data_IF_565842016730
#
_entry.id   IF_565842016730
#
_cell.length_a   1.000
_cell.length_b   1.000
_cell.length_c   1.000
_cell.angle_alpha   90.00
_cell.angle_beta   90.00
_cell.angle_gamma   90.00
#
_symmetry.space_group_name_H-M   'P 1'
#
loop_
_entity.id
_entity.type
_entity.pdbx_description
1 polymer ?
#
# COMPACT_ATOMS: atom_id res chain seq x y z
N UNK A 1 -57.95 18.64 25.23
CA UNK A 1 -58.06 17.62 23.90
C UNK A 1 -57.55 19.00 22.56
N UNK A 2 -57.47 20.19 22.71
CA UNK A 2 -56.96 19.96 21.39
C UNK A 2 -55.19 20.34 21.10
N UNK A 3 -54.87 20.48 22.58
CA UNK A 3 -53.34 20.53 22.38
C UNK A 3 -53.05 18.84 22.05
N UNK A 4 -53.71 18.33 22.72
CA UNK A 4 -53.42 16.55 22.75
C UNK A 4 -53.02 16.27 21.15
N UNK A 5 -54.35 16.48 20.49
CA UNK A 5 -54.22 16.41 18.84
C UNK A 5 -53.18 17.19 18.13
N UNK A 6 -52.99 18.25 18.33
CA UNK A 6 -51.92 19.04 17.77
C UNK A 6 -50.47 18.20 18.00
N UNK A 7 -50.04 17.24 18.88
CA UNK A 7 -49.13 16.89 19.33
C UNK A 7 -48.74 15.34 18.84
N UNK A 8 -50.47 14.53 18.76
CA UNK A 8 -50.49 13.82 18.03
C UNK A 8 -50.17 13.52 16.27
N UNK A 9 -50.61 14.74 15.56
CA UNK A 9 -49.99 15.56 14.14
C UNK A 9 -48.70 15.49 13.86
N UNK A 10 -48.15 16.03 14.98
CA UNK A 10 -46.84 16.53 15.06
C UNK A 10 -45.64 15.06 15.19
N UNK A 11 -46.34 13.44 15.91
CA UNK A 11 -45.62 12.54 15.90
C UNK A 11 -45.96 12.06 14.66
N UNK A 12 -47.12 11.94 14.01
CA UNK A 12 -47.49 11.78 13.21
C UNK A 12 -46.50 11.74 11.75
N UNK A 13 -46.46 13.53 11.92
CA UNK A 13 -45.69 14.06 10.56
C UNK A 13 -44.24 13.66 10.69
N UNK A 14 -43.25 12.76 11.78
CA UNK A 14 -42.42 12.77 11.88
C UNK A 14 -42.16 11.25 11.37
N UNK A 15 -42.91 10.48 10.05
CA UNK A 15 -43.03 9.80 9.32
C UNK A 15 -41.38 10.35 8.68
N UNK A 16 -40.88 9.91 8.73
CA UNK A 16 -39.10 10.47 8.10
C UNK A 16 -39.64 9.82 6.68
N UNK A 17 -39.88 11.38 5.89
CA UNK A 17 -39.53 11.36 4.89
C UNK A 17 -37.65 10.51 4.58
N UNK A 18 -37.65 9.50 4.08
CA UNK A 18 -36.45 9.10 3.48
C UNK A 18 -36.75 9.17 2.12
N UNK A 19 -35.97 10.10 1.78
CA UNK A 19 -35.38 10.62 0.20
C UNK A 19 -35.07 9.16 -0.60
N UNK A 20 -36.51 8.90 -0.63
CA UNK A 20 -36.63 7.73 -1.43
C UNK A 20 -35.72 8.08 -3.13
N UNK A 21 -34.41 7.58 -3.69
CA UNK A 21 -34.36 7.14 -4.27
C UNK A 21 -34.97 6.77 -5.52
N UNK A 22 -35.14 7.14 -6.38
CA UNK A 22 -35.49 6.83 -8.18
C UNK A 22 -35.31 5.33 -8.07
N UNK A 23 -36.40 3.93 -8.02
CA UNK A 23 -36.20 3.20 -7.83
C UNK A 23 -35.28 2.14 -9.49
N UNK A 24 -34.37 1.51 -9.56
CA UNK A 24 -33.91 0.72 -10.62
C UNK A 24 -35.16 -0.01 -11.54
N UNK A 25 -35.08 0.23 -12.94
CA UNK A 25 -35.75 -0.77 -13.65
C UNK A 25 -35.33 -2.10 -13.36
N UNK A 26 -36.00 -2.68 -13.78
CA UNK A 26 -36.45 -4.18 -13.49
C UNK A 26 -34.52 -5.07 -14.72
N UNK A 27 -34.72 -4.36 -15.79
CA UNK A 27 -33.59 -4.56 -16.50
C UNK A 27 -32.15 -3.34 -16.11
N UNK A 28 -31.78 -2.97 -15.88
CA UNK A 28 -30.80 -2.13 -14.32
C UNK A 28 -29.24 -3.52 -14.53
N UNK A 29 -28.72 -2.96 -15.17
CA UNK A 29 -27.11 -3.65 -14.59
C UNK A 29 -26.26 -3.08 -13.61
N UNK A 30 -25.97 -4.25 -12.81
CA UNK A 30 -25.15 -3.30 -11.93
C UNK A 30 -23.71 -4.21 -12.59
N UNK A 31 -22.55 -3.87 -12.17
CA UNK A 31 -21.24 -4.22 -13.19
C UNK A 31 -20.01 -3.86 -12.40
N UNK A 32 -19.32 -4.47 -12.02
CA UNK A 32 -17.68 -4.52 -11.44
C UNK A 32 -16.71 -3.84 -12.67
N UNK A 33 -16.19 -2.93 -12.59
CA UNK A 33 -15.38 -2.21 -13.61
C UNK A 33 -13.67 -2.37 -12.80
N UNK A 34 -12.78 -3.25 -13.68
CA UNK A 34 -11.66 -3.28 -13.06
C UNK A 34 -10.74 -2.72 -14.33
N UNK A 35 -9.82 -2.23 -13.96
CA UNK A 35 -8.88 -1.11 -14.82
C UNK A 35 -7.90 -1.99 -14.12
N UNK A 36 -7.15 -2.20 -15.74
CA UNK A 36 -5.76 -2.93 -15.22
C UNK A 36 -4.72 -2.26 -15.04
N UNK A 37 -3.78 -2.47 -13.83
CA UNK A 37 -2.04 -2.00 -13.96
C UNK A 37 -1.81 -1.28 -14.90
N UNK A 38 -1.04 -0.36 -14.54
CA UNK A 38 -0.31 0.59 -15.41
C UNK A 38 1.11 1.43 -14.91
N UNK A 39 2.56 1.79 -15.82
CA UNK A 39 3.30 1.94 -14.93
C UNK A 39 2.95 3.61 -15.04
N UNK A 40 2.22 4.44 -15.18
CA UNK A 40 2.18 5.76 -15.43
C UNK A 40 2.30 6.95 -13.97
N UNK A 41 2.24 5.92 -12.53
CA UNK A 41 2.49 6.41 -11.67
C UNK A 41 2.60 5.07 -10.48
N UNK A 42 3.17 5.51 -9.41
CA UNK A 42 2.89 5.00 -8.13
C UNK A 42 2.28 4.06 -7.75
N UNK A 43 1.23 4.36 -7.90
CA UNK A 43 -0.64 3.91 -7.53
C UNK A 43 -0.87 3.32 -8.31
N UNK A 44 -0.52 3.34 -9.49
CA UNK A 44 -1.27 2.59 -10.92
C UNK A 44 -1.40 1.07 -11.06
N UNK A 45 0.14 1.18 -10.36
CA UNK A 45 1.01 -0.31 -10.58
C UNK A 45 0.14 -1.59 -9.90
N UNK A 46 -1.00 -1.04 -9.27
CA UNK A 46 -1.76 -1.83 -8.31
C UNK A 46 -3.22 -1.87 -9.45
N UNK A 47 -3.45 -1.29 -10.52
CA UNK A 47 -4.96 -1.29 -11.09
C UNK A 47 -5.85 -0.41 -10.12
N UNK A 48 -6.79 -0.64 -10.40
CA UNK A 48 -8.40 0.31 -9.76
C UNK A 48 -9.78 -0.50 -9.96
N UNK A 49 -10.57 -0.36 -8.85
CA UNK A 49 -11.85 -1.46 -8.97
C UNK A 49 -13.00 0.21 -9.12
N UNK A 50 -13.66 -0.22 -9.64
CA UNK A 50 -15.48 1.07 -9.50
C UNK A 50 -16.92 0.05 -9.70
N UNK A 51 -17.82 0.65 -9.32
CA UNK A 51 -19.12 0.08 -9.71
C UNK A 51 -19.50 1.05 -10.42
N UNK A 52 -20.26 0.33 -11.27
CA UNK A 52 -21.41 0.52 -12.52
C UNK A 52 -22.65 0.51 -12.37
N UNK A 53 -23.63 1.15 -12.15
CA UNK A 53 -24.98 1.27 -12.59
C UNK A 53 -25.11 1.46 -13.33
N UNK A 54 -26.15 0.96 -14.29
CA UNK A 54 -26.60 1.31 -15.69
C UNK A 54 -27.98 0.79 -15.85
N UNK A 55 -28.94 1.97 -16.44
CA UNK A 55 -30.17 1.66 -16.32
C UNK A 55 -31.07 2.74 -17.36
N UNK A 56 -30.85 1.98 -18.61
CA UNK A 56 -31.49 2.29 -20.10
C UNK A 56 -32.73 3.34 -20.05
N UNK A 57 -33.75 2.29 -19.45
CA UNK A 57 -35.01 3.12 -19.18
C UNK A 57 -35.13 4.85 -18.28
N UNK A 58 -33.79 4.59 -17.95
CA UNK A 58 -33.68 5.99 -16.78
C UNK A 58 -32.54 6.97 -17.38
N UNK A 59 -32.36 6.48 -18.41
CA UNK A 59 -31.09 7.06 -18.76
C UNK A 59 -30.01 7.06 -17.69
N UNK A 60 -29.51 6.59 -17.33
CA UNK A 60 -28.71 6.47 -15.89
C UNK A 60 -27.65 5.95 -16.40
N UNK A 61 -26.65 6.05 -16.37
CA UNK A 61 -24.85 5.19 -16.45
C UNK A 61 -23.92 5.98 -15.95
N UNK A 62 -23.69 5.54 -14.78
CA UNK A 62 -22.86 5.86 -13.18
C UNK A 62 -21.65 5.11 -13.01
N UNK A 63 -20.37 5.59 -12.90
CA UNK A 63 -19.46 5.11 -12.27
C UNK A 63 -19.15 5.62 -10.89
N UNK A 64 -19.52 4.88 -9.65
CA UNK A 64 -19.26 5.03 -8.45
C UNK A 64 -17.91 4.34 -8.10
N UNK A 65 -16.75 6.14 -8.00
CA UNK A 65 -15.21 5.45 -7.99
C UNK A 65 -15.05 5.75 -6.69
N UNK A 66 -14.67 4.65 -5.79
CA UNK A 66 -14.00 4.99 -4.56
C UNK A 66 -12.23 5.22 -4.53
N UNK A 67 -11.77 5.87 -3.63
CA UNK A 67 -10.30 5.85 -4.11
C UNK A 67 -9.72 7.23 -4.55
N UNK A 68 -10.61 8.49 -4.53
CA UNK A 68 -10.34 9.30 -4.78
C UNK A 68 -9.83 10.28 -4.13
N UNK A 69 -8.65 11.07 -4.68
CA UNK A 69 -7.52 11.66 -3.69
C UNK A 69 -7.27 13.12 -4.02
N UNK A 70 -7.07 14.39 -3.02
CA UNK A 70 -6.74 15.61 -3.28
C UNK A 70 -5.05 15.80 -2.83
N UNK A 71 -4.56 15.93 -3.34
CA UNK A 71 -3.05 16.51 -3.41
C UNK A 71 -2.92 17.68 -2.69
N UNK A 72 -3.73 18.84 -2.78
CA UNK A 72 -4.03 20.35 -3.00
C UNK A 72 -4.04 20.22 -1.36
N UNK A 73 -4.57 19.57 -0.62
CA UNK A 73 -5.04 19.63 0.98
C UNK A 73 -3.62 19.82 1.30
N UNK A 74 -3.51 20.76 2.31
CA UNK A 74 -2.14 21.18 3.08
C UNK A 74 -1.94 20.00 4.00
N UNK A 75 -0.43 20.33 4.35
CA UNK A 75 0.29 18.90 4.64
C UNK A 75 0.06 17.28 4.22
N UNK A 76 -0.59 17.57 3.00
CA UNK A 76 -1.11 16.19 2.26
C UNK A 76 0.20 15.29 2.39
N UNK A 77 1.34 14.79 2.27
CA UNK A 77 2.64 13.81 2.45
C UNK A 77 2.82 13.64 3.63
N UNK A 78 2.82 14.50 5.32
CA UNK A 78 2.49 13.72 6.28
C UNK A 78 1.26 13.57 6.95
N UNK A 79 0.22 13.74 6.56
CA UNK A 79 -1.13 13.02 6.26
C UNK A 79 -0.86 11.87 5.79
N UNK A 80 -0.80 11.54 4.53
CA UNK A 80 -0.11 10.45 4.17
C UNK A 80 0.89 9.72 4.83
N UNK A 81 1.94 10.14 5.66
CA UNK A 81 3.04 9.34 5.90
C UNK A 81 2.43 8.94 7.14
N UNK A 82 1.32 9.46 7.88
CA UNK A 82 0.77 9.40 9.35
C UNK A 82 -0.49 8.45 8.54
N UNK A 83 -0.79 7.93 7.69
CA UNK A 83 -1.83 7.28 7.50
C UNK A 83 -3.23 8.07 7.88
N UNK A 84 -3.38 9.35 7.93
CA UNK A 84 -4.12 10.03 8.09
C UNK A 84 -5.12 10.69 6.85
N UNK A 85 -4.74 10.46 5.48
CA UNK A 85 -4.94 10.71 4.25
C UNK A 85 -7.00 10.52 4.25
N UNK A 86 -7.47 11.20 4.06
CA UNK A 86 -8.82 10.99 3.75
C UNK A 86 -9.26 10.85 1.83
N UNK A 87 -9.77 10.19 1.64
CA UNK A 87 -10.32 9.61 0.34
C UNK A 87 -11.98 9.79 0.35
N UNK A 88 -12.45 10.15 -1.04
CA UNK A 88 -13.83 10.07 -1.31
C UNK A 88 -14.38 9.23 -2.08
N UNK A 89 -15.83 8.82 -2.23
CA UNK A 89 -16.53 8.22 -3.25
C UNK A 89 -16.51 9.71 -4.18
N UNK A 90 -16.60 9.25 -5.97
CA UNK A 90 -17.18 10.42 -6.11
C UNK A 90 -18.28 9.51 -7.28
N UNK A 91 -18.96 9.93 -7.83
CA UNK A 91 -19.96 9.62 -8.80
C UNK A 91 -19.90 10.14 -10.16
N UNK A 92 -19.85 9.64 -11.36
CA UNK A 92 -19.28 10.20 -12.79
C UNK A 92 -19.67 9.39 -13.16
N UNK A 93 -20.25 10.27 -14.83
CA UNK A 93 -20.34 9.35 -15.92
C UNK A 93 -19.38 8.69 -16.63
N UNK A 94 -20.21 7.36 -16.66
CA UNK A 94 -19.60 5.95 -17.20
C UNK A 94 -18.69 6.41 -18.61
N UNK A 95 -19.06 7.44 -19.59
CA UNK A 95 -17.90 7.90 -20.37
C UNK A 95 -17.06 8.65 -19.94
N UNK A 96 -17.27 9.55 -18.74
CA UNK A 96 -15.94 10.18 -18.31
C UNK A 96 -15.12 9.74 -17.97
N UNK A 97 -15.48 8.62 -17.30
CA UNK A 97 -14.61 7.44 -16.49
C UNK A 97 -14.11 6.78 -17.47
N UNK A 98 -14.38 6.05 -18.76
CA UNK A 98 -13.39 5.46 -19.91
C UNK A 98 -12.95 6.45 -20.53
N UNK A 99 -12.93 7.73 -20.47
CA UNK A 99 -12.15 8.55 -21.75
C UNK A 99 -10.56 8.56 -20.65
N UNK A 100 -10.52 8.56 -19.16
CA UNK A 100 -9.58 9.03 -18.38
C UNK A 100 -8.71 7.45 -18.39
N UNK A 101 -9.16 6.40 -18.54
CA UNK A 101 -8.72 5.16 -18.64
C UNK A 101 -7.97 5.10 -20.09
N UNK A 102 -8.51 5.36 -20.95
CA UNK A 102 -8.43 5.54 -23.00
C UNK A 102 -7.05 6.39 -22.87
N UNK A 103 -6.61 7.03 -22.13
CA UNK A 103 -5.76 8.16 -22.39
C UNK A 103 -4.66 7.77 -21.62
N UNK A 104 -5.30 6.66 -20.64
CA UNK A 104 -4.04 6.25 -19.96
C UNK A 104 -3.41 4.90 -20.50
N UNK A 105 -4.01 4.77 -21.19
CA UNK A 105 -4.13 3.34 -22.21
C UNK A 105 -4.09 1.74 -21.07
N UNK A 106 -4.97 2.03 -20.34
CA UNK A 106 -5.31 0.94 -19.43
C UNK A 106 -6.65 0.51 -19.82
N UNK A 107 -6.24 -0.91 -19.59
CA UNK A 107 -7.57 -2.06 -20.05
C UNK A 107 -8.51 -1.57 -19.26
N UNK A 108 -9.83 -1.40 -19.63
CA UNK A 108 -11.16 -1.45 -18.88
C UNK A 108 -12.09 -2.96 -19.05
N UNK A 109 -12.06 -3.67 -18.23
CA UNK A 109 -13.03 -4.89 -18.13
C UNK A 109 -14.63 -4.42 -17.24
N UNK A 110 -15.14 -5.23 -17.56
CA UNK A 110 -16.89 -4.80 -16.87
C UNK A 110 -17.04 -6.32 -16.63
N UNK A 111 -17.25 -6.65 -15.39
CA UNK A 111 -18.06 -7.94 -14.95
C UNK A 111 -20.02 -7.54 -14.48
N UNK A 112 -20.40 -7.84 -15.64
CA UNK A 112 -21.90 -7.57 -15.22
C UNK A 112 -22.43 -8.42 -13.66
N UNK A 113 -23.27 -8.46 -12.79
CA UNK A 113 -23.33 -9.16 -11.82
C UNK A 113 -24.55 -9.72 -12.29
N UNK A 114 -24.73 -11.32 -11.58
CA UNK A 114 -25.83 -12.01 -11.91
C UNK A 114 -26.52 -11.42 -10.30
N UNK A 115 -26.60 -10.83 -10.20
CA UNK A 115 -28.25 -10.25 -8.86
C UNK A 115 -29.61 -10.04 -9.35
N UNK A 116 -30.11 -10.25 -8.37
CA UNK A 116 -31.71 -10.27 -8.43
C UNK A 116 -32.37 -8.92 -8.31
N UNK A 117 -33.53 -8.31 -8.78
CA UNK A 117 -34.29 -6.99 -8.63
C UNK A 117 -34.06 -6.32 -7.12
N UNK A 118 -34.55 -7.19 -5.98
CA UNK A 118 -34.40 -7.11 -4.57
C UNK A 118 -32.46 -6.49 -4.33
N UNK A 119 -31.53 -7.31 -4.61
CA UNK A 119 -29.79 -6.95 -4.37
C UNK A 119 -29.41 -5.83 -4.87
N UNK A 120 -30.11 -5.30 -6.44
CA UNK A 120 -30.15 -4.38 -7.28
C UNK A 120 -30.21 -2.97 -6.35
N UNK A 121 -31.35 -2.94 -5.98
CA UNK A 121 -32.19 -2.11 -5.05
C UNK A 121 -31.34 -1.60 -3.97
N UNK A 122 -31.15 -2.77 -3.04
CA UNK A 122 -30.36 -2.59 -2.14
C UNK A 122 -28.53 -2.60 -2.57
N UNK A 123 -27.86 -2.27 -3.15
CA UNK A 123 -26.70 -2.28 -3.95
C UNK A 123 -26.80 -0.55 -4.32
N UNK A 124 -27.64 0.04 -4.82
CA UNK A 124 -27.98 1.26 -5.48
C UNK A 124 -28.08 2.14 -4.08
N UNK A 125 -28.99 1.57 -3.34
CA UNK A 125 -29.57 2.84 -1.82
C UNK A 125 -28.25 2.89 -1.48
N UNK A 126 -27.39 1.22 -0.86
CA UNK A 126 -26.11 1.68 -0.29
C UNK A 126 -25.22 2.67 -1.07
N UNK A 127 -25.21 2.72 -2.74
CA UNK A 127 -24.00 3.17 -3.23
C UNK A 127 -24.22 4.76 -3.34
N UNK A 128 -26.07 5.49 -3.06
CA UNK A 128 -26.50 6.79 -2.44
C UNK A 128 -26.62 7.39 -1.70
N UNK A 129 -26.61 6.22 -0.41
CA UNK A 129 -26.37 6.56 0.99
C UNK A 129 -24.87 7.06 1.14
N UNK A 130 -23.99 5.84 0.67
CA UNK A 130 -22.00 6.40 0.75
C UNK A 130 -21.91 7.69 -0.41
N UNK A 131 -22.94 8.35 -1.42
CA UNK A 131 -22.57 9.27 -2.27
C UNK A 131 -23.11 10.05 -1.42
N UNK A 132 -23.77 10.84 -0.54
CA UNK A 132 -23.93 11.75 0.02
C UNK A 132 -22.36 12.53 0.25
N UNK A 133 -23.18 13.70 0.91
CA UNK A 133 -21.32 14.48 1.31
C UNK A 133 -21.44 14.07 2.56
N UNK A 134 -22.43 13.61 3.45
CA UNK A 134 -22.23 13.57 5.10
C UNK A 134 -21.15 12.05 5.39
N UNK A 135 -21.06 11.24 3.96
CA UNK A 135 -21.04 9.93 3.76
C UNK A 135 -19.60 9.48 3.22
N UNK A 136 -19.63 10.49 1.91
CA UNK A 136 -18.44 9.98 0.51
C UNK A 136 -16.88 10.11 1.11
N UNK A 137 -16.82 10.52 2.55
CA UNK A 137 -15.35 10.99 2.37
C UNK A 137 -15.03 9.97 3.75
N UNK A 138 -14.01 8.64 3.59
CA UNK A 138 -13.38 8.15 4.41
C UNK A 138 -12.05 7.69 4.59
N UNK A 139 -11.57 7.11 5.48
CA UNK A 139 -9.95 6.75 5.94
C UNK A 139 -9.46 6.06 5.01
N UNK A 140 -8.90 6.40 3.92
CA UNK A 140 -8.37 4.94 3.63
C UNK A 140 -7.74 4.04 4.00
N UNK A 141 -7.18 2.70 3.52
CA UNK A 141 -6.51 2.05 4.09
C UNK A 141 -6.18 1.12 2.96
N UNK A 142 -4.58 1.34 2.43
CA UNK A 142 -4.30 0.10 1.91
C UNK A 142 -4.55 -1.46 1.58
N UNK A 143 -4.40 -2.11 2.53
CA UNK A 143 -4.84 -3.07 2.46
C UNK A 143 -6.69 -3.67 2.88
N UNK A 144 -6.90 -2.79 3.84
CA UNK A 144 -8.63 -3.05 4.30
C UNK A 144 -9.35 -2.59 3.71
N UNK A 145 -9.17 -1.03 3.85
CA UNK A 145 -10.55 -0.57 2.86
C UNK A 145 -9.91 0.64 1.87
N UNK A 146 -9.89 0.10 0.54
CA UNK A 146 -9.94 0.80 -0.49
C UNK A 146 -10.40 0.71 -2.07
N UNK A 147 -10.59 1.18 -3.03
CA UNK A 147 -10.79 0.90 -3.97
C UNK A 147 -11.75 -0.49 -4.31
N UNK A 148 -11.01 -1.39 -3.93
CA UNK A 148 -11.54 -2.71 -4.40
C UNK A 148 -12.19 -3.38 -3.21
N UNK A 149 -11.60 -3.27 -2.16
CA UNK A 149 -12.74 -3.45 -0.79
C UNK A 149 -13.98 -3.29 -0.41
N UNK A 150 -14.46 -1.91 -0.80
CA UNK A 150 -15.48 -1.02 -0.37
C UNK A 150 -16.42 -1.95 -1.42
N UNK A 151 -16.02 -1.44 -2.60
CA UNK A 151 -17.37 -2.09 -4.16
C UNK A 151 -17.65 -3.96 -3.75
N UNK A 152 -16.52 -4.88 -2.94
CA UNK A 152 -16.81 -5.97 -2.90
C UNK A 152 -17.36 -5.75 -1.69
N UNK A 153 -17.17 -5.56 -0.68
CA UNK A 153 -17.87 -5.44 1.13
C UNK A 153 -19.39 -5.01 0.77
N UNK A 154 -19.50 -4.19 -0.13
CA UNK A 154 -20.76 -3.51 -0.91
C UNK A 154 -21.97 -4.54 -1.52
N UNK A 155 -21.52 -5.21 -2.28
CA UNK A 155 -21.93 -6.14 -3.28
C UNK A 155 -22.14 -7.63 -2.21
N UNK A 156 -21.52 -8.03 -1.70
CA UNK A 156 -21.11 -9.07 -0.12
C UNK A 156 -22.47 -9.13 0.81
N UNK A 157 -22.64 -7.69 1.17
CA UNK A 157 -23.77 -7.16 1.67
C UNK A 157 -25.10 -6.83 0.96
N UNK A 158 -25.05 -6.79 -0.08
CA UNK A 158 -26.35 -6.07 -0.44
C UNK A 158 -26.62 -7.16 -1.82
N UNK A 159 -26.02 -8.39 -1.98
CA UNK A 159 -26.25 -8.80 -3.05
C UNK A 159 -27.49 -9.53 -3.03
N UNK A 160 -28.10 -9.85 -1.43
CA UNK A 160 -29.41 -10.52 -1.25
C UNK A 160 -28.88 -12.00 -1.12
N UNK A 161 -27.76 -12.74 -1.43
CA UNK A 161 -27.57 -13.91 -0.89
C UNK A 161 -25.83 -14.44 -0.35
N UNK A 162 -25.76 -15.78 0.09
CA UNK A 162 -23.90 -16.02 0.58
C UNK A 162 -23.44 -16.22 -0.68
N UNK A 163 -22.14 -15.08 -1.29
CA UNK A 163 -21.34 -15.32 -1.80
C UNK A 163 -20.17 -16.30 -1.70
N UNK A 164 -19.79 -16.92 -2.19
CA UNK A 164 -18.74 -18.10 -2.25
C UNK A 164 -17.74 -18.05 -2.97
N UNK A 165 -16.35 -17.81 -3.21
CA UNK A 165 -15.02 -17.48 -3.73
C UNK A 165 -14.68 -18.61 -4.02
N UNK A 166 -14.44 -19.09 -5.32
CA UNK A 166 -13.51 -20.44 -5.75
C UNK A 166 -12.65 -20.39 -6.20
N UNK A 167 -12.11 -18.75 -6.45
CA UNK A 167 -10.51 -18.41 -6.87
C UNK A 167 -9.33 -19.30 -6.69
N UNK A 168 -8.63 -20.08 -7.51
CA UNK A 168 -7.87 -20.79 -7.30
C UNK A 168 -6.36 -20.31 -7.06
N UNK A 169 -6.36 -19.40 -6.46
CA UNK A 169 -5.11 -18.37 -5.40
C UNK A 169 -3.94 -19.79 -5.32
N UNK A 170 -2.51 -18.96 -5.29
CA UNK A 170 -1.98 -19.54 -4.74
C UNK A 170 -1.76 -19.20 -3.58
N UNK A 171 -1.04 -19.92 -2.66
CA UNK A 171 -0.87 -18.71 -0.56
C UNK A 171 0.22 -18.46 -1.21
N UNK A 172 -0.02 -16.84 -0.96
CA UNK A 172 0.79 -15.72 -1.20
C UNK A 172 1.01 -14.70 0.55
N UNK A 173 1.53 -14.26 0.94
CA UNK A 173 1.56 -13.03 1.88
C UNK A 173 1.23 -12.09 0.82
N UNK A 174 1.42 -11.16 1.96
CA UNK A 174 0.57 -9.38 1.52
C UNK A 174 2.14 -8.72 0.86
N UNK A 175 3.07 -9.27 1.20
CA UNK A 175 4.34 -8.76 0.50
C UNK A 175 4.40 -9.73 -0.63
N UNK A 176 4.37 -10.65 -0.96
CA UNK A 176 4.32 -11.36 -2.35
C UNK A 176 3.77 -10.99 -3.08
N UNK A 177 2.37 -10.22 -2.64
CA UNK A 177 1.17 -9.60 -3.24
C UNK A 177 1.68 -8.27 -4.04
N UNK A 178 2.12 -7.08 -3.11
CA UNK A 178 2.70 -6.19 -3.28
C UNK A 178 4.14 -6.57 -4.61
N UNK A 179 4.69 -7.16 -4.06
CA UNK A 179 6.13 -7.31 -4.42
C UNK A 179 5.85 -8.31 -6.38
N UNK A 180 5.12 -8.92 -6.25
CA UNK A 180 4.31 -9.18 -7.60
C UNK A 180 3.86 -7.85 -8.74
N UNK A 181 3.11 -7.20 -7.94
CA UNK A 181 2.11 -5.41 -8.37
C UNK A 181 3.83 -4.86 -8.93
N UNK A 182 4.75 -4.58 -8.28
CA UNK A 182 5.46 -3.68 -8.19
C UNK A 182 6.89 -4.33 -9.05
N UNK A 183 7.26 -5.43 -9.53
CA UNK A 183 8.04 -6.33 -9.92
C UNK A 183 9.10 -5.52 -10.76
N UNK A 184 7.73 -4.80 -12.06
CA UNK A 184 8.42 -4.45 -12.75
C UNK A 184 9.12 -2.46 -12.34
N UNK A 185 9.51 -2.38 -11.05
CA UNK A 185 9.40 -1.33 -10.53
C UNK A 185 10.77 -1.65 -9.66
N UNK A 186 11.56 -2.02 -9.66
CA UNK A 186 12.52 -2.40 -8.36
C UNK A 186 12.98 -1.35 -6.88
N UNK A 187 13.05 -0.36 -7.96
CA UNK A 187 13.24 1.02 -6.56
C UNK A 187 12.08 0.97 -5.98
N UNK A 188 10.72 0.95 -6.38
CA UNK A 188 9.52 1.17 -5.52
C UNK A 188 9.62 -0.38 -5.11
N UNK A 189 9.59 -2.00 -5.19
CA UNK A 189 9.68 -2.65 -4.31
C UNK A 189 10.35 -3.26 -3.60
N UNK A 190 12.02 -2.15 -3.89
CA UNK A 190 12.61 -1.72 -2.45
C UNK A 190 12.47 -0.65 -1.49
N UNK A 191 11.54 0.54 -1.75
CA UNK A 191 11.04 1.36 -0.94
C UNK A 191 9.51 0.47 -0.12
N UNK A 192 9.06 -0.40 -1.02
CA UNK A 192 8.23 -1.15 -0.36
C UNK A 192 8.35 -1.87 0.82
N UNK A 193 9.47 -2.81 0.57
CA UNK A 193 10.05 -3.81 1.12
C UNK A 193 10.54 -3.13 2.65
N UNK A 194 11.32 -1.76 2.36
CA UNK A 194 11.62 -1.27 3.20
C UNK A 194 10.51 -0.38 4.59
N UNK A 195 9.50 0.02 4.12
CA UNK A 195 8.55 0.62 4.45
C UNK A 195 7.89 -0.75 5.79
N UNK A 196 7.54 -1.45 5.05
CA UNK A 196 6.45 -2.55 5.35
C UNK A 196 6.76 -3.46 6.02
N UNK A 197 6.26 -3.69 7.06
CA UNK A 197 6.70 -4.44 8.29
C UNK A 197 6.44 -6.16 8.48
N UNK A 198 6.42 -6.71 9.20
CA UNK A 198 6.76 -8.13 9.50
C UNK A 198 5.18 -8.56 9.13
N UNK A 199 4.13 -7.89 9.67
CA UNK A 199 2.86 -8.52 9.24
C UNK A 199 2.59 -8.89 8.04
N UNK A 200 3.16 -8.12 7.13
CA UNK A 200 3.43 -8.25 5.57
C UNK A 200 3.28 -9.80 4.95
N UNK A 201 4.18 -10.32 6.19
CA UNK A 201 4.70 -11.28 5.50
C UNK A 201 3.64 -12.70 6.15
N UNK A 202 2.54 -12.40 6.60
CA UNK A 202 1.73 -13.27 6.78
C UNK A 202 0.66 -13.66 5.41
N UNK A 203 0.45 -14.94 5.39
CA UNK A 203 -0.45 -15.53 4.10
C UNK A 203 -1.39 -14.88 4.27
N UNK A 204 -2.22 -14.56 3.28
CA UNK A 204 -3.35 -13.70 2.75
C UNK A 204 -4.44 -15.11 2.85
N UNK A 205 -5.76 -14.61 3.01
CA UNK A 205 -6.98 -15.54 2.54
C UNK A 205 -7.27 -15.42 1.38
N UNK A 206 -7.84 -16.10 0.27
CA UNK A 206 -8.61 -15.47 -0.69
C UNK A 206 -9.13 -14.47 -0.44
N UNK A 207 -10.07 -14.25 0.38
CA UNK A 207 -10.46 -12.55 0.46
C UNK A 207 -9.82 -11.60 0.52
N UNK A 208 -8.60 -11.67 1.53
CA UNK A 208 -8.05 -10.67 1.91
C UNK A 208 -6.64 -10.49 0.84
N UNK A 209 -6.82 -11.44 -0.38
CA UNK A 209 -6.05 -11.14 -2.01
C UNK A 209 -6.46 -9.90 -2.40
N UNK A 210 -8.29 -10.13 -2.19
CA UNK A 210 -9.17 -9.09 -3.42
C UNK A 210 -8.77 -7.48 -2.75
N UNK A 211 -8.37 -7.15 -2.26
CA UNK A 211 -7.85 -6.19 -1.52
C UNK A 211 -6.73 -5.26 -3.13
N UNK A 212 -6.15 -6.40 -3.66
CA UNK A 212 -5.81 -6.07 -5.25
C UNK A 212 -6.96 -6.15 -6.34
N UNK A 213 -7.17 -4.96 -6.73
CA UNK A 213 -8.30 -5.20 -8.40
C UNK A 213 -7.69 -6.12 -9.30
N UNK A 214 -6.72 -6.69 -9.36
CA UNK A 214 -6.59 -7.89 -10.24
C UNK A 214 -7.32 -9.19 -9.80
N UNK A 215 -6.88 -9.68 -8.36
CA UNK A 215 -7.08 -10.49 -7.63
C UNK A 215 -9.09 -10.59 -7.18
N UNK A 216 -9.28 -9.33 -7.35
CA UNK A 216 -11.12 -8.67 -6.96
C UNK A 216 -11.70 -9.35 -8.35
N UNK A 217 -10.94 -9.65 -9.61
CA UNK A 217 -11.77 -10.02 -10.86
C UNK A 217 -12.16 -11.34 -11.17
N UNK A 218 -10.38 -11.56 -10.68
CA UNK A 218 -10.61 -13.27 -11.01
C UNK A 218 -11.43 -13.65 -9.78
N UNK A 219 -11.61 -13.31 -8.47
CA UNK A 219 -12.56 -13.87 -7.51
C UNK A 219 -13.77 -13.67 -7.92
N UNK A 220 -14.31 -12.49 -8.39
CA UNK A 220 -15.87 -12.77 -8.75
C UNK A 220 -16.10 -13.11 -9.74
N UNK A 221 -15.22 -13.69 -10.99
CA UNK A 221 -15.17 -14.24 -12.04
C UNK A 221 -15.72 -15.83 -11.67
N UNK A 222 -14.98 -16.41 -10.75
CA UNK A 222 -15.16 -17.66 -10.54
C UNK A 222 -16.40 -17.73 -9.34
N UNK A 223 -16.40 -16.54 -8.81
CA UNK A 223 -17.34 -17.19 -7.45
C UNK A 223 -19.33 -17.38 -7.48
N UNK A 224 -20.11 -18.02 -7.05
CA UNK A 224 -20.94 -18.33 -7.20
C UNK A 224 -21.95 -17.38 -5.80
N UNK A 225 -23.03 -16.99 -6.05
CA UNK A 225 -24.37 -16.67 -4.97
C UNK A 225 -25.31 -17.51 -4.79
N UNK A 226 -25.34 -17.77 -3.34
CA UNK A 226 -26.47 -18.81 -3.35
C UNK A 226 -27.21 -17.84 -2.57
N UNK A 227 -28.80 -17.88 -3.13
CA UNK A 227 -29.79 -17.04 -2.93
C UNK A 227 -30.39 -17.34 -1.48
N UNK A 228 -31.53 -16.72 -1.07
CA UNK A 228 -32.40 -17.65 0.24
C UNK A 228 -33.11 -18.28 0.19
N UNK A 229 -33.47 -18.50 -1.12
CA UNK A 229 -33.89 -19.84 -1.67
C UNK A 229 -33.20 -21.31 -1.69
N UNK A 230 -31.96 -21.08 -1.24
CA UNK A 230 -31.13 -22.44 -1.74
C UNK A 230 -30.65 -22.75 -3.31
N UNK A 231 -30.67 -21.35 -4.39
CA UNK A 231 -30.65 -21.26 -5.52
C UNK A 231 -28.84 -20.91 -5.61
N UNK A 232 -28.34 -22.20 -6.69
CA UNK A 232 -26.86 -21.51 -6.35
C UNK A 232 -26.57 -20.84 -8.04
N UNK A 233 -26.33 -20.31 -8.33
CA UNK A 233 -25.88 -19.74 -9.73
C UNK A 233 -24.31 -18.45 -9.62
N UNK A 234 -23.63 -18.49 -10.87
CA UNK A 234 -22.99 -18.07 -11.03
C UNK A 234 -22.65 -16.17 -10.89
N UNK A 235 -21.87 -15.42 -9.66
CA UNK A 235 -22.10 -14.22 -10.04
C UNK A 235 -21.61 -13.35 -10.52
N UNK A 236 -21.16 -13.94 -11.41
CA UNK A 236 -20.97 -13.02 -13.06
C UNK A 236 -21.16 -13.40 -14.09
N UNK A 237 -22.51 -12.88 -14.88
CA UNK A 237 -23.37 -13.03 -16.00
C UNK A 237 -22.58 -13.31 -17.05
N UNK A 238 -21.64 -11.84 -17.30
CA UNK A 238 -21.12 -12.02 -18.45
C UNK A 238 -19.48 -11.02 -18.21
N UNK A 239 -18.70 -11.28 -19.05
CA UNK A 239 -17.51 -10.11 -19.02
C UNK A 239 -17.21 -9.71 -19.96
N UNK A 240 -17.34 -8.36 -19.99
CA UNK A 240 -16.46 -7.21 -21.64
C UNK A 240 -15.42 -6.46 -21.07
N UNK A 241 -14.44 -6.57 -22.14
CA UNK A 241 -13.63 -5.64 -22.35
C UNK A 241 -14.14 -4.02 -23.03
N UNK A 242 -14.05 -3.25 -21.98
CA UNK A 242 -14.91 -1.73 -22.60
C UNK A 242 -13.75 -1.18 -23.38
N UNK A 243 -12.41 -0.96 -23.05
CA UNK A 243 -11.41 -0.35 -23.56
C UNK A 243 -9.80 -1.43 -23.55
N UNK A 244 -9.47 -1.64 -24.66
CA UNK A 244 -8.55 -2.62 -24.68
C UNK A 244 -7.14 -1.32 -24.55
N UNK A 245 -6.73 -2.06 -23.35
CA UNK A 245 -5.06 -1.62 -22.92
C UNK A 245 -3.94 -1.45 -23.96
N UNK A 246 -3.42 -0.50 -23.94
CA UNK A 246 -2.22 -0.40 -24.44
C UNK A 246 -1.14 -1.62 -24.39
N UNK A 247 -1.19 -3.00 -25.28
CA UNK A 247 0.10 -4.00 -25.03
C UNK A 247 1.44 -2.97 -24.80
N UNK A 248 2.29 -2.49 -23.59
CA UNK A 248 3.51 -2.58 -23.47
C UNK A 248 4.06 -3.96 -23.81
N UNK A 249 4.65 -3.74 -25.02
CA UNK A 249 5.27 -4.67 -26.14
C UNK A 249 6.85 -4.75 -25.05
N UNK A 250 7.21 -4.01 -24.77
CA UNK A 250 8.52 -3.51 -23.87
C UNK A 250 8.00 -4.28 -22.81
N UNK A 251 9.19 -5.29 -22.72
CA UNK A 251 9.26 -5.76 -21.49
C UNK A 251 9.54 -4.96 -20.44
N UNK A 252 9.70 -5.79 -18.74
CA UNK A 252 9.97 -4.70 -17.25
C UNK A 252 11.51 -4.22 -18.19
N UNK A 253 11.14 -2.59 -18.11
CA UNK A 253 12.52 -1.91 -18.17
C UNK A 253 13.51 -2.15 -16.70
N UNK A 254 13.67 -3.13 -16.47
CA UNK A 254 15.23 -3.65 -15.73
C UNK A 254 16.04 -2.77 -16.06
N UNK A 255 16.74 -1.97 -16.17
CA UNK A 255 17.72 -1.32 -16.49
C UNK A 255 18.66 -1.21 -15.64
N UNK A 256 20.01 -1.38 -15.70
CA UNK A 256 20.96 -1.85 -15.09
C UNK A 256 21.27 -1.66 -13.83
N UNK A 257 20.94 -0.53 -13.31
CA UNK A 257 20.69 0.19 -12.27
C UNK A 257 19.58 -0.11 -11.11
N UNK A 258 19.34 -1.38 -10.80
CA UNK A 258 18.57 -2.20 -9.95
C UNK A 258 19.37 -1.63 -8.30
N UNK A 259 17.78 -1.32 -7.53
CA UNK A 259 18.54 -1.41 -5.97
C UNK A 259 19.63 -2.17 -5.63
N UNK A 260 19.48 -4.00 -6.11
CA UNK A 260 20.40 -4.82 -5.71
C UNK A 260 21.87 -4.27 -6.70
N UNK A 261 22.57 -3.86 -7.78
CA UNK A 261 23.42 -3.18 -8.17
C UNK A 261 24.01 -2.06 -7.49
N UNK A 262 22.91 -1.39 -7.15
CA UNK A 262 23.71 -0.01 -6.68
C UNK A 262 24.05 -0.28 -5.67
N UNK A 263 23.24 -0.95 -4.70
CA UNK A 263 23.81 -1.08 -2.95
C UNK A 263 24.87 -2.06 -3.34
N UNK A 264 25.04 -2.83 -3.89
CA UNK A 264 26.48 -3.58 -4.05
C UNK A 264 27.78 -2.72 -4.93
N UNK A 265 27.75 -1.72 -5.90
CA UNK A 265 28.45 -0.83 -5.92
C UNK A 265 28.53 -0.11 -4.66
N UNK A 266 27.87 0.39 -4.16
CA UNK A 266 27.62 1.40 -2.39
C UNK A 266 29.11 0.48 -1.73
N UNK A 267 28.30 -0.67 -1.37
CA UNK A 267 29.60 -1.60 -0.42
C UNK A 267 31.09 -1.82 -1.25
N UNK A 268 31.20 -1.74 -2.36
CA UNK A 268 32.57 -1.75 -2.94
C UNK A 268 33.43 -0.18 -3.18
N UNK A 269 32.41 0.72 -2.61
CA UNK A 269 32.96 2.14 -2.40
C UNK A 269 33.40 2.21 -1.31
N UNK A 270 32.89 1.86 -0.25
CA UNK A 270 32.81 2.01 1.06
C UNK A 270 34.00 0.88 1.72
N UNK A 271 34.35 -0.10 0.77
CA UNK A 271 35.32 -1.14 1.21
C UNK A 271 36.36 -0.61 0.90
N UNK A 272 36.27 -0.27 -0.34
CA UNK A 272 37.72 0.53 -0.82
C UNK A 272 38.50 1.52 -0.07
N UNK A 273 37.40 2.42 0.19
CA UNK A 273 37.88 3.99 1.52
C UNK A 273 38.37 3.24 2.51
N UNK A 274 37.22 1.98 3.00
CA UNK A 274 38.03 1.55 4.43
C UNK A 274 39.20 0.53 4.42
N UNK A 275 39.80 0.34 3.12
CA UNK A 275 41.36 -0.63 2.43
C UNK A 275 41.78 0.55 2.77
N UNK A 276 41.44 2.07 1.77
CA UNK A 276 42.89 2.95 1.68
C UNK A 276 42.96 3.41 3.37
N UNK A 277 42.20 3.70 4.20
CA UNK A 277 42.03 4.05 5.48
C UNK A 277 43.18 3.16 6.24
N UNK A 278 42.81 1.87 5.97
CA UNK A 278 43.46 0.76 6.90
C UNK A 278 44.96 1.21 6.72
N UNK A 279 45.14 0.58 5.05
CA UNK A 279 46.90 0.49 4.58
C UNK A 279 47.18 1.80 4.78
N UNK A 280 46.74 2.80 4.95
CA UNK A 280 47.43 4.47 5.02
C UNK A 280 47.82 4.68 6.79
N UNK A 281 47.08 3.66 7.35
CA UNK A 281 46.58 4.03 8.93
C UNK A 281 46.14 5.46 9.42
N UNK A 282 45.43 5.75 8.40
CA UNK A 282 44.26 6.85 8.10
C UNK A 282 42.91 6.96 9.07
N UNK A 283 41.99 8.01 8.96
CA UNK A 283 40.34 7.97 9.30
C UNK A 283 39.98 9.48 8.39
N UNK A 284 39.22 8.65 7.45
CA UNK A 284 37.94 9.99 6.79
C UNK A 284 36.81 10.08 7.70
N UNK A 285 36.78 10.70 8.73
CA UNK A 285 35.37 10.43 9.77
C UNK A 285 34.49 11.28 8.95
N UNK A 286 34.59 11.95 7.67
CA UNK A 286 33.44 12.33 6.63
C UNK A 286 32.85 11.30 6.23
N UNK A 287 33.58 10.03 5.84
CA UNK A 287 32.35 9.09 5.36
C UNK A 287 31.77 8.43 6.68
N UNK A 288 32.23 8.71 7.38
CA UNK A 288 31.07 7.84 8.66
C UNK A 288 30.07 8.68 9.09
N UNK A 289 30.51 9.87 8.96
CA UNK A 289 29.51 10.69 9.20
C UNK A 289 28.26 10.64 8.13
N UNK A 290 28.87 10.99 6.95
CA UNK A 290 28.05 10.75 5.83
C UNK A 290 26.96 9.51 5.78
N UNK A 291 27.63 8.69 5.86
CA UNK A 291 26.88 7.38 5.75
C UNK A 291 25.42 7.12 7.18
N UNK A 292 25.92 7.11 8.35
CA UNK A 292 25.27 7.54 9.54
C UNK A 292 24.27 8.39 9.42
N UNK A 293 24.66 9.59 9.00
CA UNK A 293 23.57 10.67 8.69
C UNK A 293 22.53 9.84 7.59
N UNK A 294 22.75 9.70 6.72
CA UNK A 294 21.90 9.19 5.64
C UNK A 294 20.72 7.71 6.29
N UNK A 295 21.61 7.20 6.63
CA UNK A 295 21.25 5.91 7.61
C UNK A 295 20.29 6.15 8.85
N UNK A 296 20.72 7.44 9.66
CA UNK A 296 19.95 8.18 10.87
C UNK A 296 18.85 8.82 10.25
N UNK A 297 18.73 9.45 8.95
CA UNK A 297 17.55 9.93 8.57
C UNK A 297 15.74 9.05 8.10
N UNK A 298 17.20 7.96 7.43
CA UNK A 298 15.67 7.03 6.96
C UNK A 298 15.34 6.18 8.00
N UNK A 299 16.24 6.15 9.27
CA UNK A 299 16.06 5.45 10.22
C UNK A 299 14.66 6.20 11.06
N UNK A 300 14.76 7.79 11.67
CA UNK A 300 13.48 8.54 11.52
C UNK A 300 12.35 7.96 10.98
N UNK A 301 12.82 8.24 9.20
CA UNK A 301 11.38 8.20 8.74
C UNK A 301 10.96 6.87 8.84
N UNK A 302 11.68 5.47 9.28
CA UNK A 302 10.67 4.42 9.41
C UNK A 302 10.68 4.08 10.97
N UNK A 303 11.35 4.96 12.07
CA UNK A 303 10.71 5.12 12.95
C UNK A 303 9.27 5.68 13.10
N UNK A 304 9.22 6.91 12.24
CA UNK A 304 7.66 7.26 12.17
C UNK A 304 6.61 6.32 11.94
N UNK A 305 7.14 5.81 10.12
CA UNK A 305 6.12 4.67 10.10
C UNK A 305 5.92 4.01 10.84
N UNK A 306 6.64 3.65 11.74
CA UNK A 306 6.47 1.87 13.13
C UNK A 306 5.60 2.64 14.19
N UNK A 307 6.01 3.83 14.82
CA UNK A 307 5.48 4.26 15.85
C UNK A 307 4.65 5.69 16.06
N UNK A 308 4.52 6.12 15.34
CA UNK A 308 3.34 7.17 14.71
C UNK A 308 2.57 7.10 13.63
N UNK A 309 2.63 6.54 12.78
CA UNK A 309 1.76 6.45 11.62
C UNK A 309 0.53 5.10 12.16
N UNK A 310 -0.45 5.14 11.71
CA UNK A 310 -1.53 4.71 11.76
C UNK A 310 -1.63 3.45 11.08
N UNK A 311 -0.83 3.32 9.77
CA UNK A 311 -1.11 2.49 8.20
C UNK A 311 -0.66 0.83 9.17
N UNK A 312 -1.55 0.14 8.91
CA UNK A 312 -1.23 -1.48 9.09
C UNK A 312 0.11 -2.06 8.54
N UNK A 313 0.59 -3.14 9.09
CA UNK A 313 1.54 -3.36 9.16
C UNK A 313 2.54 -3.02 8.47
N UNK A 314 3.05 -1.76 8.78
CA UNK A 314 4.45 -1.32 9.46
C UNK A 314 5.13 -1.58 10.53
N UNK A 315 4.79 -1.95 11.33
CA UNK A 315 5.06 -2.54 12.96
C UNK A 315 4.71 -3.91 13.07
N UNK A 316 5.21 -4.90 13.75
CA UNK A 316 7.04 -4.50 13.58
C UNK A 316 7.72 -4.86 12.59
N UNK A 317 8.81 -3.74 12.09
CA UNK A 317 9.72 -3.90 11.50
C UNK A 317 11.22 -3.64 11.74
N UNK A 318 11.83 -4.89 11.16
CA UNK A 318 13.21 -5.25 11.99
C UNK A 318 14.29 -4.18 11.12
N UNK A 319 13.83 -3.91 9.73
CA UNK A 319 14.72 -2.92 9.30
C UNK A 319 15.16 -1.89 10.51
N UNK A 320 14.61 -1.48 11.21
CA UNK A 320 14.93 -0.77 12.12
C UNK A 320 15.97 -0.92 13.33
N UNK A 321 16.39 -1.86 13.26
CA UNK A 321 17.74 -2.81 13.44
C UNK A 321 19.19 -1.78 12.93
N UNK A 322 19.12 -1.93 11.76
CA UNK A 322 20.13 -1.15 11.08
C UNK A 322 20.02 0.64 10.58
N UNK A 323 18.25 0.79 10.23
CA UNK A 323 18.06 2.19 9.91
C UNK A 323 17.56 2.32 11.52
N UNK A 324 18.31 3.28 12.76
CA UNK A 324 17.79 4.15 13.70
C UNK A 324 18.00 5.31 13.89
N UNK A 325 17.16 6.21 14.25
CA UNK A 325 17.74 7.58 14.50
C UNK A 325 18.96 7.62 15.64
N UNK A 326 19.33 6.51 16.10
CA UNK A 326 20.17 7.14 17.00
C UNK A 326 21.81 7.16 16.22
N UNK A 327 21.28 6.69 14.55
CA UNK A 327 22.55 6.90 13.77
C UNK A 327 22.95 8.86 14.15
N UNK A 328 22.19 9.31 14.28
CA UNK A 328 22.06 11.12 13.74
C UNK A 328 23.02 11.47 14.92
N UNK A 329 22.28 10.56 16.28
CA UNK A 329 23.84 10.93 17.34
C UNK A 329 24.47 10.65 17.03
N UNK A 330 24.93 9.64 16.68
CA UNK A 330 26.65 9.14 15.85
C UNK A 330 27.11 9.67 15.49
N UNK A 331 26.59 10.29 14.49
CA UNK A 331 27.48 11.35 13.59
C UNK A 331 28.08 12.71 14.40
N UNK A 332 26.95 13.07 15.69
CA UNK A 332 28.00 14.16 16.78
C UNK A 332 29.12 13.56 17.43
N UNK A 333 28.50 11.90 18.23
CA UNK A 333 29.53 11.46 18.16
C UNK A 333 31.33 11.37 17.89
N UNK A 334 31.12 11.33 16.51
CA UNK A 334 31.89 10.74 15.05
C UNK A 334 32.86 12.35 15.37
N UNK A 335 32.38 13.73 15.22
CA UNK A 335 32.46 14.84 14.83
C UNK A 335 33.00 15.15 15.80
N UNK A 336 32.60 14.85 17.23
CA UNK A 336 33.21 15.53 18.47
C UNK A 336 33.95 14.89 19.44
N UNK A 337 35.77 15.56 19.14
CA UNK A 337 37.19 15.40 20.06
C UNK A 337 36.52 14.08 21.33
N UNK A 338 35.52 15.53 22.23
CA UNK A 338 35.54 14.85 23.49
C UNK A 338 34.85 13.59 23.61
N UNK A 339 33.88 13.35 22.76
CA UNK A 339 32.96 12.20 22.61
C UNK A 339 33.94 11.24 21.82
N UNK A 340 35.00 10.66 21.97
CA UNK A 340 35.83 9.57 20.86
C UNK A 340 35.22 8.10 21.75
N UNK A 341 35.01 8.32 23.13
CA UNK A 341 35.08 7.57 24.01
C UNK A 341 33.64 6.85 23.66
N UNK A 342 32.46 7.59 23.93
CA UNK A 342 30.99 7.21 23.43
C UNK A 342 30.80 6.87 21.71
N UNK A 343 31.78 7.53 21.10
CA UNK A 343 31.79 7.44 19.68
C UNK A 343 32.04 5.98 19.58
N UNK A 344 33.45 4.88 20.56
CA UNK A 344 33.84 3.76 20.18
C UNK A 344 32.30 2.63 20.69
N UNK A 345 31.87 3.26 21.63
CA UNK A 345 31.19 2.09 22.30
C UNK A 345 29.35 2.06 21.34
N UNK A 346 29.23 3.07 20.45
CA UNK A 346 28.58 2.89 19.49
C UNK A 346 28.89 2.21 18.21
N UNK A 347 30.03 2.38 17.88
CA UNK A 347 30.59 1.39 16.94
C UNK A 347 30.70 0.18 17.25
N UNK A 348 31.19 -0.29 18.54
CA UNK A 348 31.20 -1.75 19.30
C UNK A 348 29.20 -2.33 19.24
N UNK A 349 28.64 -1.81 19.82
CA UNK A 349 27.01 -2.08 19.91
C UNK A 349 26.65 -2.14 18.72
N UNK A 350 27.03 -1.28 17.77
CA UNK A 350 26.41 -1.14 16.52
C UNK A 350 27.40 -2.21 15.25
N UNK A 351 28.52 -2.49 15.72
CA UNK A 351 29.05 -3.97 15.12
C UNK A 351 28.49 -5.04 15.45
N UNK A 352 28.03 -5.42 16.80
CA UNK A 352 28.06 -6.49 17.32
C UNK A 352 26.37 -6.59 17.34
N UNK A 353 25.96 -5.47 16.90
CA UNK A 353 24.03 -6.05 16.12
C UNK A 353 23.49 -5.93 15.40
N UNK A 354 24.69 -5.69 14.30
CA UNK A 354 24.87 -5.97 12.85
C UNK A 354 25.74 -6.97 12.48
N UNK A 355 26.29 -7.78 13.41
CA UNK A 355 27.05 -8.85 12.98
C UNK A 355 26.34 -9.83 13.43
N UNK A 356 24.77 -9.82 14.35
CA UNK A 356 24.25 -10.60 14.52
C UNK A 356 22.60 -10.56 13.76
N UNK A 357 22.69 -9.58 13.10
CA UNK A 357 21.35 -9.68 11.90
C UNK A 357 21.73 -10.09 10.81
N UNK A 358 23.30 -9.96 10.37
CA UNK A 358 23.54 -10.95 9.13
C UNK A 358 23.87 -12.26 9.17
N UNK A 359 24.31 -12.83 10.24
CA UNK A 359 24.20 -14.38 10.80
C UNK A 359 22.95 -14.41 10.90
N UNK A 360 22.29 -13.83 11.65
CA UNK A 360 20.93 -14.12 11.54
C UNK A 360 19.42 -14.14 10.60
N UNK A 361 20.29 -13.44 9.41
CA UNK A 361 19.14 -13.00 8.32
C UNK A 361 17.88 -13.97 7.60
N UNK A 362 18.50 -15.15 8.39
CA UNK A 362 17.28 -15.85 7.37
C UNK A 362 16.15 -16.14 8.74
N UNK A 363 16.51 -16.78 9.85
CA UNK A 363 15.65 -16.23 10.97
C UNK A 363 15.21 -15.28 11.34
N UNK A 364 14.87 -14.02 10.76
CA UNK A 364 14.33 -12.54 10.93
C UNK A 364 13.05 -12.99 10.31
N UNK A 365 11.79 -12.97 11.56
CA UNK A 365 10.39 -13.46 10.97
C UNK A 365 10.19 -11.56 10.14
N UNK A 366 10.42 -11.68 9.28
CA UNK A 366 10.39 -11.00 7.80
C UNK A 366 11.17 -10.52 7.23
N UNK A 367 10.50 -11.08 5.92
CA UNK A 367 11.09 -11.19 4.46
C UNK A 367 12.12 -9.91 4.43
N UNK A 368 13.22 -9.88 4.81
CA UNK A 368 14.16 -8.35 3.84
C UNK A 368 14.27 -8.44 2.48
N UNK A 369 14.47 -7.51 1.75
CA UNK A 369 14.74 -7.07 0.52
C UNK A 369 16.54 -7.61 0.28
N UNK A 370 16.91 -8.39 -0.29
CA UNK A 370 18.55 -8.95 -0.23
C UNK A 370 19.67 -7.43 -0.85
N UNK A 371 19.00 -6.68 -1.73
CA UNK A 371 19.79 -5.35 -1.42
C UNK A 371 20.19 -4.41 -0.30
N UNK A 372 19.39 -4.73 0.84
CA UNK A 372 19.69 -4.33 2.35
C UNK A 372 21.22 -5.19 2.63
N UNK A 373 21.59 -6.02 2.15
CA UNK A 373 22.50 -6.94 2.46
C UNK A 373 23.87 -6.00 2.41
N UNK A 374 24.13 -5.21 1.45
CA UNK A 374 25.20 -4.35 1.28
C UNK A 374 25.22 -3.26 1.92
N UNK A 375 24.30 -2.47 2.33
CA UNK A 375 23.81 -1.49 2.86
C UNK A 375 24.08 -1.55 4.39
N UNK A 376 23.68 -2.86 4.81
CA UNK A 376 24.00 -3.31 6.14
C UNK A 376 25.24 -3.81 6.48
N UNK A 377 26.15 -4.20 5.47
CA UNK A 377 27.43 -4.79 5.33
C UNK A 377 28.44 -3.24 5.73
N UNK A 378 27.88 -1.97 5.09
CA UNK A 378 28.18 -0.74 4.67
C UNK A 378 28.35 -0.55 6.11
N UNK A 379 27.58 -0.32 6.99
CA UNK A 379 27.23 0.48 8.20
C UNK A 379 27.89 -0.85 9.05
N UNK A 380 28.02 -1.99 9.11
CA UNK A 380 28.89 -3.33 9.39
C UNK A 380 30.36 -2.91 9.81
N UNK A 381 31.40 -3.12 8.19
CA UNK A 381 32.05 -2.44 8.08
C UNK A 381 32.59 -1.08 8.46
N UNK A 382 32.46 0.14 8.34
CA UNK A 382 32.78 1.18 8.99
C UNK A 382 32.76 1.33 10.42
N UNK A 383 31.84 0.30 11.20
CA UNK A 383 31.49 0.13 12.67
C UNK A 383 32.53 -0.51 13.48
N UNK A 384 33.02 -1.68 12.64
CA UNK A 384 33.85 -2.70 12.47
C UNK A 384 35.05 -1.81 12.73
N UNK A 385 35.78 -1.50 11.84
CA UNK A 385 36.61 -0.51 11.32
C UNK A 385 36.88 0.86 12.90
N UNK A 386 35.75 1.39 13.39
CA UNK A 386 36.28 2.01 14.32
C UNK A 386 36.35 1.80 15.57
N UNK A 387 35.75 0.25 15.67
CA UNK A 387 36.74 -0.79 16.79
C UNK A 387 37.83 -0.76 16.76
N UNK A 388 38.43 -1.35 15.37
CA UNK A 388 39.63 -1.71 15.32
C UNK A 388 40.55 -0.46 15.29
N UNK A 389 40.30 0.92 14.60
CA UNK A 389 40.70 1.15 14.84
C UNK A 389 41.45 2.00 16.36
N UNK A 390 40.24 2.22 17.38
CA UNK A 390 40.90 2.24 18.42
C UNK A 390 41.95 1.43 19.73
N UNK A 391 41.39 0.46 19.07
CA UNK A 391 42.33 -0.86 19.44
C UNK A 391 43.73 -0.45 19.35
N UNK A 392 43.79 -0.44 18.07
CA UNK A 392 44.99 -0.27 17.28
C UNK A 392 45.85 1.86 17.61
N UNK A 393 45.47 2.48 17.93
CA UNK A 393 45.43 4.22 18.41
C UNK A 393 45.52 4.40 17.09
N UNK A 394 44.90 3.85 15.59
CA UNK A 394 44.81 4.42 14.38
C UNK A 394 44.22 5.90 14.34
N UNK A 395 44.74 6.99 14.35
CA UNK A 395 44.15 8.27 14.08
C UNK A 395 44.05 9.13 15.07
N UNK A 396 44.34 8.35 16.23
CA UNK A 396 44.57 9.49 17.88
C UNK A 396 45.99 9.97 18.28
N UNK A 397 47.12 9.78 17.61
CA UNK A 397 48.30 10.10 18.09
C UNK A 397 48.52 11.41 17.07
N UNK A 398 47.89 12.18 16.66
CA UNK A 398 47.78 13.92 16.68
C UNK A 398 47.61 14.84 17.04
N UNK A 399 47.21 14.77 18.56
CA UNK A 399 46.75 16.55 18.81
C UNK A 399 46.63 16.42 20.93
#
# INVERSE_FOLDING_TARGET
MKKNILLLFLLLTSVSLRAQYPLLSKDAEISLLTVSPSEDEVYTVYGHTALRVKDASKKLDTVFNYGIFDFSKPNFIYRFAKGETDYRLAAQYTRDFLIEYEMRGSEVTEQILDIDSAGKAQIWEALMINNRPENRVYRYNFFFDNCATRPAAIIEEQAGGKIDYNAPFKQQSFRDLINFCTRNKPWLTFGCDLALGSPTDRIATTHEMMFLPPYLKEAFGTATITGTDGSRKELVSSTKTLINGLTDESGPDTGFFTPLVCCWAFFLVVLAVTFIEWRRKTYFMIVDCILFFIAGVAGVVLFFLSFVSTHPCVYPNWNIIWLQPFDLVAVILFAVKKLRKAAYYYHFINFAALTLMLAGWHFIPQHLNTAFIPLVMSLWLRSGYGVYRKIWNIGYEKY
#
